data_IF_027308952981
#
_entry.id   IF_027308952981
#
_cell.length_a   1.000
_cell.length_b   1.000
_cell.length_c   1.000
_cell.angle_alpha   90.00
_cell.angle_beta   90.00
_cell.angle_gamma   90.00
#
_symmetry.space_group_name_H-M   'P 1'
#
loop_
_entity.id
_entity.type
_entity.pdbx_description
1 polymer ?
#
# COMPACT_ATOMS: atom_id res chain seq x y z
N UNK A 1 96.09 38.15 0.92
CA UNK A 1 95.67 37.14 1.28
C UNK A 1 93.96 36.86 1.29
N UNK A 2 93.70 36.31 0.53
CA UNK A 2 91.94 36.26 0.10
C UNK A 2 91.64 34.95 1.23
N UNK A 3 90.76 35.09 1.66
CA UNK A 3 90.10 34.34 2.56
C UNK A 3 88.42 34.13 2.01
N UNK A 4 88.78 32.97 0.85
CA UNK A 4 87.17 32.33 -0.09
C UNK A 4 86.08 31.47 1.63
N UNK A 5 84.94 32.46 1.68
CA UNK A 5 83.86 31.98 2.01
C UNK A 5 83.01 30.85 1.78
N UNK A 6 82.87 29.95 1.64
CA UNK A 6 82.50 28.57 1.38
C UNK A 6 80.78 29.42 1.32
N UNK A 7 79.79 29.27 0.93
CA UNK A 7 78.83 29.35 1.63
C UNK A 7 77.82 27.77 1.30
N UNK A 8 77.89 27.22 1.70
CA UNK A 8 77.02 25.86 1.48
C UNK A 8 75.77 25.73 1.47
N UNK A 9 74.88 25.99 0.51
CA UNK A 9 73.28 26.50 0.28
C UNK A 9 73.26 24.74 0.80
N UNK A 10 72.59 24.65 1.30
CA UNK A 10 71.62 22.88 1.75
C UNK A 10 70.15 23.51 1.33
N UNK A 11 70.11 22.49 0.11
CA UNK A 11 68.94 22.63 -0.66
C UNK A 11 68.78 21.21 0.02
N UNK A 12 67.53 21.61 0.73
CA UNK A 12 66.31 20.54 1.34
C UNK A 12 65.69 19.98 -0.06
N UNK A 13 66.03 18.90 -0.10
CA UNK A 13 65.55 17.80 -1.18
C UNK A 13 64.10 17.45 -0.36
N UNK A 14 62.87 18.47 -0.71
CA UNK A 14 61.51 17.87 -0.96
C UNK A 14 61.43 16.30 -1.35
N UNK A 15 61.39 15.91 -0.36
CA UNK A 15 61.35 14.10 -0.71
C UNK A 15 59.62 13.91 -1.03
N UNK A 16 59.35 14.39 -2.07
CA UNK A 16 58.07 14.25 -2.82
C UNK A 16 57.98 12.74 -2.61
N UNK A 17 57.52 12.02 -1.60
CA UNK A 17 57.03 10.59 -1.91
C UNK A 17 55.41 10.51 -2.69
N UNK A 18 55.40 10.66 -4.03
CA UNK A 18 54.63 10.21 -5.00
C UNK A 18 54.34 8.99 -4.73
N UNK A 19 53.24 8.70 -4.30
CA UNK A 19 52.31 6.98 -3.54
C UNK A 19 51.69 7.57 -4.88
N UNK A 20 52.93 6.37 -5.71
CA UNK A 20 52.43 5.66 -6.74
C UNK A 20 51.60 4.83 -6.75
N UNK A 21 50.43 4.81 -6.52
CA UNK A 21 49.60 3.36 -6.46
C UNK A 21 49.62 2.36 -7.20
N UNK A 22 49.56 1.13 -6.75
CA UNK A 22 50.05 0.05 -7.74
C UNK A 22 48.55 -0.09 -8.49
N UNK A 23 48.25 -0.28 -9.82
CA UNK A 23 47.31 -0.67 -10.77
C UNK A 23 46.53 -1.71 -10.09
N UNK A 24 47.04 -2.50 -9.38
CA UNK A 24 46.00 -3.40 -8.43
C UNK A 24 45.05 -2.32 -7.59
N UNK A 25 45.67 -1.64 -6.97
CA UNK A 25 45.07 -0.51 -5.98
C UNK A 25 43.75 0.12 -6.40
N UNK A 26 43.82 0.52 -7.47
CA UNK A 26 43.44 1.53 -8.14
C UNK A 26 41.52 0.58 -8.86
N UNK A 27 41.98 -0.33 -8.99
CA UNK A 27 41.18 -1.60 -9.92
C UNK A 27 40.41 -1.63 -8.35
N UNK A 28 40.91 -2.01 -7.18
CA UNK A 28 40.19 -2.75 -6.01
C UNK A 28 39.19 -1.34 -5.78
N UNK A 29 39.60 0.37 -5.68
CA UNK A 29 38.70 1.26 -5.27
C UNK A 29 37.94 1.11 -6.33
N UNK A 30 38.31 1.15 -7.80
CA UNK A 30 36.85 1.25 -8.57
C UNK A 30 35.85 0.35 -8.37
N UNK A 31 36.30 -0.92 -8.26
CA UNK A 31 35.29 -2.17 -8.16
C UNK A 31 34.51 -1.83 -7.05
N UNK A 32 35.53 -1.67 -6.04
CA UNK A 32 34.06 -1.09 -4.64
C UNK A 32 33.40 0.30 -4.66
N UNK A 33 34.00 1.04 -5.50
CA UNK A 33 32.94 2.41 -5.42
C UNK A 33 32.06 1.75 -6.45
N UNK A 34 31.96 0.76 -7.82
CA UNK A 34 31.33 0.64 -8.19
C UNK A 34 30.11 -0.31 -7.71
N UNK A 35 30.54 -0.76 -6.90
CA UNK A 35 29.39 -2.21 -5.92
C UNK A 35 28.84 -0.62 -4.92
N UNK A 36 29.35 -0.20 -4.49
CA UNK A 36 29.28 1.03 -3.49
C UNK A 36 27.68 1.75 -4.42
N UNK A 37 27.71 2.37 -5.35
CA UNK A 37 27.00 2.98 -6.50
C UNK A 37 25.65 2.24 -6.60
N UNK A 38 26.01 0.11 -6.95
CA UNK A 38 25.03 -0.17 -6.86
C UNK A 38 23.82 -0.33 -5.98
N UNK A 39 24.73 -0.54 -5.03
CA UNK A 39 24.26 -0.72 -3.62
C UNK A 39 23.29 0.27 -3.34
N UNK A 40 23.53 1.35 -3.17
CA UNK A 40 22.98 2.75 -3.40
C UNK A 40 21.53 3.08 -4.30
N UNK A 41 21.58 2.43 -5.41
CA UNK A 41 20.89 2.33 -5.90
C UNK A 41 19.94 1.19 -6.09
N UNK A 42 20.42 0.13 -5.58
CA UNK A 42 19.77 -0.96 -5.31
C UNK A 42 18.39 -0.93 -3.98
N UNK A 43 18.94 -0.04 -2.95
CA UNK A 43 18.36 0.20 -1.70
C UNK A 43 17.34 1.46 -2.52
N UNK A 44 17.58 2.12 -3.25
CA UNK A 44 16.86 3.24 -3.42
C UNK A 44 15.57 2.83 -4.44
N UNK A 45 15.52 1.69 -5.02
CA UNK A 45 14.98 1.30 -6.33
C UNK A 45 13.82 0.03 -4.88
N UNK A 46 14.53 -0.24 -3.70
CA UNK A 46 13.49 -0.36 -3.08
C UNK A 46 12.82 -0.11 -1.96
N UNK A 47 12.76 0.95 -2.12
CA UNK A 47 12.33 2.15 -1.25
C UNK A 47 11.35 2.56 -1.99
N UNK A 48 11.64 3.01 -3.53
CA UNK A 48 10.60 3.85 -4.31
C UNK A 48 9.41 2.73 -4.41
N UNK A 49 9.75 1.21 -4.35
CA UNK A 49 8.65 0.39 -4.66
C UNK A 49 7.62 0.53 -3.48
N UNK A 50 8.45 0.25 -2.86
CA UNK A 50 7.68 0.06 -0.79
C UNK A 50 6.49 1.57 -1.01
N UNK A 51 7.35 2.94 -1.32
CA UNK A 51 6.01 4.00 -1.33
C UNK A 51 5.46 3.64 -2.22
N UNK A 52 5.38 2.71 -3.29
CA UNK A 52 4.17 2.43 -4.48
C UNK A 52 2.97 2.21 -3.58
N UNK A 53 3.52 0.87 -2.74
CA UNK A 53 2.65 -0.05 -2.11
C UNK A 53 1.54 1.15 -1.22
N UNK A 54 2.23 1.49 -0.77
CA UNK A 54 1.53 3.15 0.82
C UNK A 54 0.73 3.61 -0.14
N UNK A 55 1.08 3.96 -1.44
CA UNK A 55 0.46 4.88 -2.37
C UNK A 55 -0.91 3.88 -3.12
N UNK A 56 -0.35 2.28 -3.06
CA UNK A 56 -1.73 1.79 -3.43
C UNK A 56 -2.62 1.60 -2.16
N UNK A 57 -1.63 1.61 -1.34
CA UNK A 57 -2.83 1.19 -0.02
C UNK A 57 -3.85 2.31 0.46
N UNK A 58 -3.37 3.72 0.44
CA UNK A 58 -4.04 5.00 0.22
C UNK A 58 -5.20 5.06 -0.64
N UNK A 59 -5.43 4.25 -1.99
CA UNK A 59 -6.02 4.84 -3.07
C UNK A 59 -7.36 3.36 -2.70
N UNK A 60 -6.66 2.45 -1.71
CA UNK A 60 -7.67 1.43 -1.37
C UNK A 60 -8.44 1.97 0.02
N UNK A 61 -7.81 2.76 0.73
CA UNK A 61 -8.38 3.79 1.99
C UNK A 61 -9.67 4.55 1.44
N UNK A 62 -8.65 5.42 0.27
CA UNK A 62 -9.89 6.55 -0.46
C UNK A 62 -11.22 5.96 -1.13
N UNK A 63 -11.30 4.92 -1.96
CA UNK A 63 -12.29 4.07 -1.86
C UNK A 63 -13.43 3.43 -0.96
N UNK A 64 -13.24 2.98 0.12
CA UNK A 64 -13.54 2.00 1.58
C UNK A 64 -14.28 3.61 2.02
N UNK A 65 -13.40 4.86 2.50
CA UNK A 65 -13.77 6.22 2.68
C UNK A 65 -14.98 6.27 2.40
N UNK A 66 -14.98 6.62 0.70
CA UNK A 66 -16.12 7.31 0.12
C UNK A 66 -17.31 6.68 0.26
N UNK A 67 -17.39 5.05 0.14
CA UNK A 67 -18.35 3.90 0.06
C UNK A 67 -18.76 4.45 2.08
N UNK A 68 -18.05 4.67 3.06
CA UNK A 68 -18.95 5.12 4.31
C UNK A 68 -19.04 6.07 4.40
N UNK A 69 -18.68 6.81 3.42
CA UNK A 69 -19.47 8.65 3.40
C UNK A 69 -21.20 8.64 2.55
N UNK A 70 -21.11 7.44 1.95
CA UNK A 70 -22.47 7.66 1.09
C UNK A 70 -23.81 6.90 2.27
N UNK A 71 -23.10 6.20 3.16
CA UNK A 71 -24.08 5.41 3.85
C UNK A 71 -25.32 6.50 4.93
N UNK A 72 -24.78 7.29 5.36
CA UNK A 72 -25.33 8.23 6.23
C UNK A 72 -27.04 8.41 5.27
N UNK A 73 -26.43 8.91 4.19
CA UNK A 73 -27.50 9.75 3.39
C UNK A 73 -28.48 8.38 2.70
N UNK A 74 -27.99 7.30 2.30
CA UNK A 74 -28.63 6.27 2.27
C UNK A 74 -29.20 5.51 3.20
N UNK A 75 -28.90 5.73 4.64
CA UNK A 75 -29.58 5.58 5.99
C UNK A 75 -30.83 6.14 6.04
N UNK A 76 -30.86 7.31 6.07
CA UNK A 76 -31.28 8.55 5.96
C UNK A 76 -32.52 8.51 4.70
N UNK A 77 -32.71 8.60 3.76
CA UNK A 77 -32.97 8.48 2.51
C UNK A 77 -34.34 6.93 2.59
N UNK A 78 -33.87 5.72 3.05
CA UNK A 78 -34.72 4.73 3.32
C UNK A 78 -34.93 4.58 4.76
N UNK A 79 -35.13 5.37 5.82
CA UNK A 79 -35.32 5.79 6.96
C UNK A 79 -36.84 6.28 6.56
N UNK A 80 -36.77 6.78 5.76
CA UNK A 80 -38.14 8.47 5.17
C UNK A 80 -39.49 6.99 4.76
N UNK A 81 -38.97 6.02 4.32
CA UNK A 81 -39.93 5.13 3.40
C UNK A 81 -40.01 4.21 4.42
N UNK A 82 -39.03 3.60 5.01
CA UNK A 82 -39.14 2.02 5.62
C UNK A 82 -38.46 2.12 7.33
N UNK A 83 -39.39 2.85 8.01
CA UNK A 83 -39.17 3.37 9.55
C UNK A 83 -39.29 2.21 10.09
N UNK A 84 -39.84 1.23 10.12
CA UNK A 84 -40.24 0.12 10.80
C UNK A 84 -38.89 -0.85 10.22
N UNK A 85 -38.00 -0.42 9.47
CA UNK A 85 -36.90 -1.67 9.16
C UNK A 85 -35.82 -1.12 10.73
N UNK A 86 -36.02 -0.69 11.37
CA UNK A 86 -35.36 -0.20 12.29
C UNK A 86 -33.92 -1.30 12.65
N UNK A 87 -34.35 -2.19 12.91
CA UNK A 87 -33.04 -3.64 12.88
C UNK A 87 -31.91 -3.65 11.89
N UNK A 88 -32.49 -3.54 10.76
CA UNK A 88 -31.57 -3.53 9.49
C UNK A 88 -30.90 -2.07 9.65
N UNK A 89 -31.92 -0.55 9.62
CA UNK A 89 -31.01 0.44 9.79
C UNK A 89 -29.96 0.43 10.27
N UNK A 90 -29.86 0.34 11.62
CA UNK A 90 -29.12 -0.05 13.13
C UNK A 90 -27.78 -0.83 12.80
N UNK A 91 -28.27 -2.16 11.84
CA UNK A 91 -26.99 -2.91 11.67
C UNK A 91 -26.25 -2.01 10.41
N UNK A 92 -26.62 -1.59 9.46
CA UNK A 92 -26.01 -0.57 9.02
C UNK A 92 -24.84 0.38 9.61
N UNK A 93 -25.69 0.94 10.32
CA UNK A 93 -25.25 2.09 10.99
C UNK A 93 -23.62 1.22 11.96
N UNK A 94 -23.94 0.56 12.51
CA UNK A 94 -23.07 -0.67 13.64
C UNK A 94 -21.73 -0.97 12.85
N UNK A 95 -21.91 -1.50 11.86
CA UNK A 95 -21.37 -2.35 10.42
C UNK A 95 -20.50 -1.14 10.24
N UNK A 96 -21.11 -0.16 9.81
CA UNK A 96 -20.19 1.16 9.40
C UNK A 96 -19.33 1.44 10.32
N UNK A 97 -19.71 1.99 11.98
CA UNK A 97 -19.01 2.14 12.91
C UNK A 97 -17.93 1.34 13.18
N UNK A 98 -18.15 0.11 13.16
CA UNK A 98 -16.93 -1.46 12.90
C UNK A 98 -15.79 -0.51 12.10
N UNK A 99 -16.23 -0.59 11.04
CA UNK A 99 -15.90 -0.28 9.57
C UNK A 99 -14.62 0.61 9.71
N UNK A 100 -15.16 2.19 10.07
CA UNK A 100 -14.66 2.91 10.12
C UNK A 100 -13.55 2.86 11.26
N UNK A 101 -13.39 1.65 12.38
CA UNK A 101 -12.84 2.15 13.07
C UNK A 101 -11.59 1.47 13.04
N UNK A 102 -11.36 0.36 12.03
CA UNK A 102 -10.58 -0.23 12.03
C UNK A 102 -9.85 0.35 11.02
N UNK A 103 -8.17 1.44 11.72
CA UNK A 103 -7.10 1.74 10.78
C UNK A 103 -6.16 0.49 10.85
N UNK A 104 -5.58 1.17 9.88
CA UNK A 104 -4.29 -0.02 8.61
C UNK A 104 -3.14 0.61 8.94
N UNK A 105 -1.91 0.53 9.62
CA UNK A 105 -0.60 1.36 9.52
C UNK A 105 0.26 0.71 8.06
N UNK A 106 -0.05 1.72 6.96
CA UNK A 106 0.27 1.10 5.67
C UNK A 106 2.15 0.74 5.51
N UNK A 107 2.95 1.69 6.30
CA UNK A 107 3.99 1.27 6.36
C UNK A 107 4.37 -0.13 7.05
N UNK A 108 3.78 -0.44 7.94
CA UNK A 108 3.39 -1.88 8.82
C UNK A 108 2.40 -2.98 8.78
N UNK A 109 1.83 -2.88 7.47
CA UNK A 109 0.84 -3.73 7.11
C UNK A 109 1.27 -5.25 7.31
N UNK A 110 0.40 -5.84 8.30
CA UNK A 110 0.08 -6.66 8.85
C UNK A 110 -0.66 -8.25 8.19
N UNK A 111 -0.45 -9.23 8.05
CA UNK A 111 -1.54 -10.09 7.55
C UNK A 111 -2.77 -9.96 8.56
N UNK A 112 -2.12 -9.94 9.67
CA UNK A 112 -3.65 -9.95 11.01
C UNK A 112 -4.33 -8.34 10.85
N UNK A 113 -3.75 -7.18 10.28
CA UNK A 113 -4.52 -6.12 10.28
C UNK A 113 -5.26 -5.91 9.15
N UNK A 114 -4.77 -6.65 8.05
CA UNK A 114 -5.52 -6.85 6.83
C UNK A 114 -6.65 -7.72 6.98
N UNK A 115 -6.74 -8.66 7.52
CA UNK A 115 -7.71 -9.57 7.62
C UNK A 115 -9.03 -8.94 8.69
N UNK A 116 -8.71 -8.28 9.81
CA UNK A 116 -9.20 -7.63 10.32
C UNK A 116 -9.90 -6.39 9.92
N UNK A 117 -9.32 -5.93 8.95
CA UNK A 117 -10.07 -5.29 7.90
C UNK A 117 -11.06 -5.39 6.93
N UNK A 118 -10.70 -6.50 6.46
CA UNK A 118 -11.41 -7.62 5.22
C UNK A 118 -12.57 -7.63 6.12
N UNK A 119 -12.12 -8.52 7.63
CA UNK A 119 -13.76 -9.07 8.01
C UNK A 119 -14.84 -7.23 8.05
N UNK A 120 -13.93 -6.72 8.67
CA UNK A 120 -15.19 -5.89 9.27
C UNK A 120 -15.64 -4.88 7.88
N UNK A 121 -15.20 -4.77 6.83
CA UNK A 121 -15.27 -4.24 5.37
C UNK A 121 -16.31 -5.74 4.75
N UNK A 122 -16.32 -6.70 4.79
CA UNK A 122 -17.09 -7.79 4.71
C UNK A 122 -18.59 -7.25 5.79
N UNK A 123 -18.26 -7.33 6.69
CA UNK A 123 -20.19 -7.28 7.83
C UNK A 123 -20.45 -6.00 7.18
N UNK A 124 -19.68 -4.58 6.56
CA UNK A 124 -20.36 -3.82 6.09
C UNK A 124 -21.13 -4.18 5.06
N UNK A 125 -20.45 -4.72 3.72
CA UNK A 125 -20.75 -5.08 2.63
C UNK A 125 -22.20 -5.66 2.87
N UNK A 126 -22.08 -6.68 3.29
CA UNK A 126 -23.35 -8.05 4.04
C UNK A 126 -24.55 -7.26 4.78
N UNK A 127 -24.36 -6.10 5.40
CA UNK A 127 -25.40 -5.44 6.29
C UNK A 127 -25.99 -4.50 4.97
N UNK A 128 -25.65 -3.75 4.42
CA UNK A 128 -26.19 -3.50 2.76
C UNK A 128 -26.69 -3.81 2.65
N UNK A 129 -26.06 -4.85 2.01
CA UNK A 129 -27.12 -6.07 0.85
C UNK A 129 -28.51 -6.34 1.67
N UNK A 130 -28.69 -6.89 3.29
CA UNK A 130 -29.76 -6.54 3.72
C UNK A 130 -30.45 -5.71 3.48
N UNK A 131 -29.95 -4.24 3.34
CA UNK A 131 -30.50 -3.34 3.84
C UNK A 131 -31.34 -3.35 1.92
N UNK A 132 -30.46 -3.41 1.06
CA UNK A 132 -30.85 -3.35 -0.29
C UNK A 132 -31.64 -4.45 -0.82
N UNK A 133 -32.01 -6.00 -0.05
CA UNK A 133 -32.72 -6.76 0.07
C UNK A 133 -34.62 -6.06 0.63
N UNK A 134 -34.45 -5.69 1.78
CA UNK A 134 -35.59 -5.08 2.24
C UNK A 134 -36.21 -3.91 1.62
N UNK A 135 -35.55 -3.00 1.21
CA UNK A 135 -35.92 -1.82 -0.36
C UNK A 135 -37.12 -2.28 -0.96
N UNK A 136 -36.83 -3.82 -1.72
CA UNK A 136 -37.47 -4.29 -2.35
C UNK A 136 -38.96 -4.73 -2.09
N UNK A 137 -39.50 -4.32 -0.80
CA UNK A 137 -40.78 -4.68 -0.24
C UNK A 137 -41.49 -3.24 -0.60
N UNK A 138 -40.40 -1.88 -1.00
CA UNK A 138 -40.86 -0.42 -0.94
C UNK A 138 -40.75 0.05 -2.08
N UNK A 139 -42.09 -0.16 -3.06
CA UNK A 139 -41.69 0.40 -4.46
C UNK A 139 -41.91 1.86 -4.87
N UNK A 140 -42.56 2.61 -3.69
CA UNK A 140 -42.42 4.01 -3.69
C UNK A 140 -40.57 4.51 -3.09
N UNK A 141 -40.13 3.91 -2.68
CA UNK A 141 -38.62 4.21 -2.57
C UNK A 141 -37.24 3.82 -3.72
N UNK A 142 -37.96 2.41 -4.13
CA UNK A 142 -37.54 2.15 -5.49
C UNK A 142 -37.67 3.59 -6.48
N UNK A 143 -38.45 4.22 -6.42
CA UNK A 143 -38.87 5.18 -7.33
C UNK A 143 -38.29 6.38 -7.46
N UNK A 144 -37.74 6.36 -5.84
CA UNK A 144 -37.22 7.87 -5.57
C UNK A 144 -35.43 7.67 -6.37
N UNK A 145 -35.68 9.12 -6.71
CA UNK A 145 -34.50 9.84 -7.45
C UNK A 145 -33.46 9.48 -7.02
N UNK A 146 -33.25 10.02 -5.87
CA UNK A 146 -32.05 10.11 -4.43
C UNK A 146 -31.90 8.14 -4.19
N UNK A 147 -32.24 7.71 -4.25
CA UNK A 147 -32.14 6.12 -3.80
C UNK A 147 -31.62 5.94 -4.88
N UNK A 148 -32.14 5.80 -6.16
CA UNK A 148 -31.77 5.13 -7.42
C UNK A 148 -29.47 5.96 -7.71
N UNK A 149 -29.83 7.17 -7.20
CA UNK A 149 -28.35 7.51 -7.80
C UNK A 149 -27.55 7.48 -6.23
N UNK A 150 -27.80 6.96 -5.21
CA UNK A 150 -27.31 6.91 -4.19
C UNK A 150 -26.84 4.90 -4.22
N UNK A 151 -28.08 3.94 -5.13
CA UNK A 151 -27.39 3.26 -4.97
C UNK A 151 -26.31 2.90 -6.33
N UNK A 152 -26.53 3.62 -7.43
CA UNK A 152 -26.07 3.62 -8.52
C UNK A 152 -24.48 4.23 -8.21
N UNK A 153 -24.02 5.06 -7.13
CA UNK A 153 -22.92 5.75 -6.85
C UNK A 153 -22.15 4.51 -5.26
N UNK A 154 -23.08 3.58 -5.05
CA UNK A 154 -22.29 2.38 -4.20
C UNK A 154 -22.29 1.66 -4.86
N UNK A 155 -22.74 0.98 -5.85
CA UNK A 155 -22.27 -0.12 -7.09
C UNK A 155 -20.76 0.93 -7.51
N UNK A 156 -21.01 1.79 -8.08
CA UNK A 156 -19.77 2.15 -8.77
C UNK A 156 -18.50 2.25 -7.61
N UNK A 157 -19.03 2.48 -6.76
CA UNK A 157 -17.67 2.57 -5.20
C UNK A 157 -17.86 0.98 -5.19
N UNK A 158 -18.55 -0.33 -5.18
CA UNK A 158 -17.73 -1.45 -5.19
C UNK A 158 -17.15 -1.83 -6.24
N UNK A 159 -17.44 -1.42 -7.44
CA UNK A 159 -16.52 -1.84 -8.41
C UNK A 159 -14.99 -0.81 -8.38
N UNK A 160 -14.81 0.28 -7.90
CA UNK A 160 -13.64 0.59 -7.58
C UNK A 160 -13.16 0.18 -6.71
N UNK A 161 -13.49 -0.24 -5.80
CA UNK A 161 -12.96 -1.58 -4.60
C UNK A 161 -12.29 -2.42 -4.98
N UNK A 162 -12.91 -3.47 -5.55
CA UNK A 162 -12.36 -4.45 -6.55
C UNK A 162 -11.50 -4.35 -7.31
N UNK A 163 -11.14 -2.67 -8.10
CA UNK A 163 -10.04 -2.70 -8.84
C UNK A 163 -9.04 -1.98 -7.99
N UNK A 164 -8.85 -0.95 -7.47
CA UNK A 164 -7.93 -0.59 -6.41
C UNK A 164 -7.67 -1.97 -5.41
N UNK A 165 -8.11 -3.06 -4.94
CA UNK A 165 -7.31 -3.88 -3.88
C UNK A 165 -6.73 -5.13 -5.36
N UNK A 166 -7.17 -4.55 -6.53
CA UNK A 166 -6.33 -5.48 -7.32
C UNK A 166 -5.36 -4.68 -8.36
N UNK A 167 -4.91 -3.79 -8.20
CA UNK A 167 -3.73 -2.63 -8.08
C UNK A 167 -2.80 -2.61 -7.01
N UNK A 168 -3.40 -2.87 -5.64
CA UNK A 168 -2.59 -2.85 -5.10
C UNK A 168 -1.97 -4.13 -4.37
N UNK A 169 -2.90 -5.44 -5.02
CA UNK A 169 -1.95 -6.37 -4.77
C UNK A 169 -1.04 -7.11 -5.64
N UNK A 170 -1.07 -6.20 -7.17
CA UNK A 170 -0.08 -5.81 -8.65
C UNK A 170 0.95 -5.04 -7.86
N UNK A 171 0.99 -3.85 -7.32
CA UNK A 171 2.15 -3.28 -6.74
C UNK A 171 2.51 -3.77 -5.43
N UNK A 172 2.05 -4.62 -4.30
CA UNK A 172 2.69 -5.54 -3.73
C UNK A 172 3.28 -6.88 -4.07
N UNK A 173 3.36 -7.51 -5.19
CA UNK A 173 3.36 -8.63 -5.60
C UNK A 173 5.42 -8.19 -6.47
N UNK A 174 4.86 -7.05 -7.39
CA UNK A 174 6.03 -6.01 -7.87
C UNK A 174 6.99 -6.42 -6.61
N UNK A 175 6.82 -5.52 -5.69
CA UNK A 175 7.74 -4.92 -4.37
C UNK A 175 8.38 -6.59 -4.24
N UNK A 176 7.35 -7.34 -3.34
CA UNK A 176 8.20 -8.96 -3.40
C UNK A 176 8.66 -9.23 -3.35
N UNK A 177 8.28 -9.59 -4.91
CA UNK A 177 9.45 -10.22 -6.03
C UNK A 177 10.38 -9.15 -6.01
N UNK A 178 10.70 -7.93 -6.18
CA UNK A 178 11.75 -7.14 -6.34
C UNK A 178 13.04 -7.15 -5.10
N UNK A 179 11.86 -7.72 -3.82
CA UNK A 179 13.17 -7.84 -2.66
C UNK A 179 13.66 -9.20 -2.46
N UNK A 180 13.04 -10.16 -3.06
CA UNK A 180 13.16 -11.65 -2.93
C UNK A 180 14.45 -12.00 -4.27
N UNK A 181 14.23 -11.11 -5.06
CA UNK A 181 15.52 -11.26 -6.46
C UNK A 181 17.10 -11.36 -5.92
N UNK A 182 17.79 -12.41 -5.88
CA UNK A 182 19.41 -12.06 -5.70
C UNK A 182 19.78 -10.89 -7.06
N UNK A 183 20.62 -10.02 -6.44
CA UNK A 183 21.42 -10.04 -5.01
C UNK A 183 20.74 -9.20 -4.21
N UNK A 184 19.36 -8.91 -4.76
CA UNK A 184 18.88 -7.47 -3.96
C UNK A 184 17.97 -8.06 -2.16
N UNK A 185 17.80 -9.25 -2.38
CA UNK A 185 17.09 -9.80 -1.39
C UNK A 185 18.49 -10.00 -0.20
N UNK A 186 19.75 -9.76 -0.50
CA UNK A 186 20.44 -9.52 1.10
C UNK A 186 20.73 -8.22 1.34
N UNK A 187 20.29 -7.25 0.73
CA UNK A 187 20.08 -6.29 0.86
C UNK A 187 18.93 -5.51 1.53
N UNK A 188 17.54 -6.37 0.99
CA UNK A 188 16.60 -6.61 2.06
C UNK A 188 16.57 -6.59 3.29
N UNK A 189 17.40 -8.04 3.43
CA UNK A 189 17.50 -8.80 4.72
C UNK A 189 18.22 -7.60 5.78
N UNK A 190 19.15 -6.87 5.49
CA UNK A 190 20.03 -6.08 6.40
C UNK A 190 19.47 -4.52 6.61
N UNK A 191 18.26 -4.25 5.87
CA UNK A 191 17.77 -2.96 5.80
C UNK A 191 16.35 -2.87 6.66
N UNK A 192 15.90 -4.97 6.66
CA UNK A 192 14.45 -4.56 7.26
C UNK A 192 13.22 -4.74 6.03
N UNK A 193 13.71 -4.57 4.89
CA UNK A 193 12.43 -4.51 4.06
C UNK A 193 11.96 -6.24 4.17
N UNK A 194 10.63 -6.02 4.51
CA UNK A 194 9.30 -6.88 4.35
C UNK A 194 8.60 -7.12 3.59
N UNK A 195 8.02 -8.70 3.50
CA UNK A 195 6.78 -8.67 2.75
C UNK A 195 5.81 -7.81 3.29
N UNK A 196 4.71 -7.41 2.17
CA UNK A 196 3.61 -6.79 2.65
C UNK A 196 2.65 -8.28 1.97
N UNK A 197 1.43 -8.25 2.74
CA UNK A 197 0.68 -8.88 2.31
C UNK A 197 -0.07 -8.65 1.60
N UNK A 198 -1.16 -10.14 0.90
CA UNK A 198 -2.26 -9.43 -0.55
C UNK A 198 -3.63 -9.58 -0.01
N UNK A 199 -4.60 -8.93 -0.21
CA UNK A 199 -5.95 -9.33 -0.53
C UNK A 199 -6.37 -10.58 -1.15
N UNK A 200 -6.56 -11.33 -0.26
CA UNK A 200 -7.08 -12.33 -0.66
C UNK A 200 -8.84 -12.11 -1.27
N UNK A 201 -9.02 -13.64 -1.86
CA UNK A 201 -10.69 -13.46 -2.21
C UNK A 201 -11.08 -14.15 -0.89
N UNK A 202 -12.59 -13.47 -0.62
CA UNK A 202 -13.45 -13.95 0.17
C UNK A 202 -13.90 -15.83 0.39
N UNK A 203 -13.87 -16.56 1.93
CA UNK A 203 -14.16 -17.34 1.31
C UNK A 203 -15.77 -17.82 0.97
N UNK A 204 -15.03 -19.04 0.07
CA UNK A 204 -16.71 -19.68 -0.95
C UNK A 204 -16.75 -18.49 -2.60
N UNK A 205 -15.59 -17.67 -2.82
CA UNK A 205 -15.36 -16.81 -4.06
C UNK A 205 -15.79 -18.04 -4.86
N UNK A 206 -14.68 -18.59 -4.90
CA UNK A 206 -14.18 -20.30 -5.67
C UNK A 206 -15.26 -21.17 -6.06
N UNK A 207 -16.84 -20.86 -5.23
CA UNK A 207 -17.92 -21.62 -5.57
C UNK A 207 -18.75 -21.19 -5.94
N UNK A 208 -19.18 -21.90 -7.36
CA UNK A 208 -20.30 -21.03 -8.50
C UNK A 208 -21.73 -21.21 -7.67
N UNK A 209 -22.75 -19.86 -7.56
CA UNK A 209 -24.01 -20.23 -6.99
C UNK A 209 -24.70 -21.39 -7.85
N UNK A 210 -25.36 -22.07 -6.74
CA UNK A 210 -26.28 -22.90 -7.22
C UNK A 210 -27.06 -22.56 -7.77
N UNK A 211 -27.35 -22.77 -8.88
CA UNK A 211 -28.53 -21.84 -9.78
C UNK A 211 -29.81 -23.46 -9.46
N UNK A 212 -30.77 -23.40 -8.77
CA UNK A 212 -31.48 -24.33 -8.47
C UNK A 212 -33.22 -23.20 -9.66
N UNK A 213 -33.40 -24.17 -10.44
CA UNK A 213 -34.83 -23.90 -11.04
C UNK A 213 -35.74 -24.45 -10.58
#
# INVERSE_FOLDING_TARGET
MQGYICICTGVQMFNQNSYVMKKSTIITIAAVAVVGFWLVGAYNGMVTAEEGVDTAWSQVENVYQRRADLIPNLVSTVKGYAAHESETLEGVVNARAKATQVTVDAENLTPEQLQKFNEAQGELSSALGRLLAVTEAYPDLKANENFLELQAQLEGTENRIATERMKFNETAKEYNTLIRKFPKNIIASVFGFEKKPYFEAQEGADKAPAVQF
#
